data_IF_853845845908
#
_entry.id   IF_853845845908
#
_cell.length_a   1.000
_cell.length_b   1.000
_cell.length_c   1.000
_cell.angle_alpha   90.00
_cell.angle_beta   90.00
_cell.angle_gamma   90.00
#
_symmetry.space_group_name_H-M   'P 1'
#
loop_
_entity.id
_entity.type
_entity.pdbx_description
1 polymer ?
#
# COMPACT_ATOMS: atom_id res chain seq x y z
N UNK A 1 1.74 11.27 17.96
CA UNK A 1 2.16 11.41 17.19
C UNK A 1 1.88 10.76 15.00
N UNK A 2 1.17 10.00 15.77
CA UNK A 2 0.13 9.25 14.18
C UNK A 2 -1.04 10.18 13.66
N UNK A 3 -1.30 11.07 14.66
CA UNK A 3 -3.04 11.82 14.57
C UNK A 3 -2.49 12.93 13.56
N UNK A 4 -0.74 13.45 13.80
CA UNK A 4 -0.18 14.39 12.92
C UNK A 4 0.20 13.74 11.51
N UNK A 5 0.76 12.38 11.51
CA UNK A 5 0.84 11.93 10.28
C UNK A 5 0.18 11.59 9.20
N UNK A 6 -0.95 10.95 9.98
CA UNK A 6 -2.81 11.05 9.24
C UNK A 6 -2.57 12.56 8.83
N UNK A 7 -3.27 13.53 9.25
CA UNK A 7 -3.50 14.70 8.94
C UNK A 7 -2.60 15.63 7.82
N UNK A 8 -1.33 15.05 7.48
CA UNK A 8 -0.74 15.25 6.78
C UNK A 8 -0.66 14.71 5.63
N UNK A 9 -0.96 13.01 5.95
CA UNK A 9 -1.27 12.10 4.69
C UNK A 9 -2.50 13.10 4.29
N UNK A 10 -3.40 13.44 5.02
CA UNK A 10 -5.07 13.53 4.16
C UNK A 10 -4.73 14.81 3.53
N UNK A 11 -3.55 15.42 3.72
CA UNK A 11 -3.75 17.05 3.40
C UNK A 11 -3.24 16.96 1.93
N UNK A 12 -2.01 16.40 2.14
CA UNK A 12 -0.97 16.07 0.44
C UNK A 12 -1.10 15.05 -0.25
N UNK A 13 -1.17 13.73 0.01
CA UNK A 13 -0.96 12.45 -0.65
C UNK A 13 -2.27 12.65 -1.31
N UNK A 14 -3.80 12.01 -1.06
CA UNK A 14 -4.75 12.50 -1.90
C UNK A 14 -4.94 13.32 -3.48
N UNK A 15 -3.75 14.67 -3.09
CA UNK A 15 -3.88 15.41 -3.84
C UNK A 15 -3.36 14.59 -5.27
N UNK A 16 -2.39 14.21 -4.96
CA UNK A 16 -1.30 13.51 -6.30
C UNK A 16 -1.89 12.60 -6.84
N UNK A 17 -2.98 10.92 -6.10
CA UNK A 17 -3.76 10.39 -6.60
C UNK A 17 -4.94 10.23 -6.80
N UNK A 18 -5.41 12.22 -6.87
CA UNK A 18 -7.13 12.17 -7.02
C UNK A 18 -8.29 11.32 -7.42
N UNK A 19 -7.51 10.01 -8.26
CA UNK A 19 -8.81 9.24 -8.86
C UNK A 19 -8.41 7.45 -8.00
N UNK A 20 -7.70 7.53 -7.29
CA UNK A 20 -7.34 6.44 -6.46
C UNK A 20 -7.71 6.56 -4.89
N UNK A 21 -7.63 7.78 -4.71
CA UNK A 21 -7.54 8.23 -3.63
C UNK A 21 -8.87 9.43 -2.77
N UNK A 22 -9.68 9.22 -3.48
CA UNK A 22 -10.89 10.23 -3.31
C UNK A 22 -11.34 10.28 -1.74
N UNK A 23 -11.15 11.54 -0.99
CA UNK A 23 -11.48 11.61 0.39
C UNK A 23 -12.90 11.74 0.67
N UNK A 24 -14.00 12.09 -0.45
CA UNK A 24 -14.59 12.34 -0.34
C UNK A 24 -15.80 10.89 -0.14
N UNK A 25 -15.11 9.93 -0.60
CA UNK A 25 -15.93 8.38 -0.47
C UNK A 25 -15.33 7.47 0.18
N UNK A 26 -14.25 8.26 0.79
CA UNK A 26 -13.44 7.79 1.66
C UNK A 26 -14.10 6.56 2.69
N UNK A 27 -13.94 5.28 3.50
CA UNK A 27 -14.60 4.92 4.54
C UNK A 27 -14.41 5.46 6.09
N UNK A 28 -14.71 5.08 6.71
CA UNK A 28 -14.39 5.84 7.99
C UNK A 28 -13.02 5.35 8.74
N UNK A 29 -11.93 6.35 8.93
CA UNK A 29 -10.71 6.17 9.27
C UNK A 29 -10.86 5.31 10.60
N UNK A 30 -9.58 4.33 10.71
CA UNK A 30 -9.80 3.11 11.75
C UNK A 30 -8.27 3.53 12.11
N UNK A 31 -8.56 3.75 13.72
CA UNK A 31 -7.06 4.08 14.63
C UNK A 31 -6.89 2.82 15.54
N UNK A 32 -5.92 2.65 15.34
CA UNK A 32 -5.14 1.65 16.08
C UNK A 32 -3.99 2.27 16.96
N UNK A 33 -3.64 1.86 18.29
CA UNK A 33 -2.74 2.64 18.93
C UNK A 33 -1.87 3.40 18.74
N UNK A 34 -1.28 2.68 17.31
CA UNK A 34 1.00 2.70 16.73
C UNK A 34 0.39 3.51 15.21
N UNK A 35 -0.99 3.11 14.63
CA UNK A 35 -1.33 3.11 13.05
C UNK A 35 -2.85 3.58 12.53
N UNK A 36 -2.65 3.91 11.70
CA UNK A 36 -4.18 4.03 11.05
C UNK A 36 -4.60 3.41 10.04
N UNK A 37 -5.48 2.74 9.61
CA UNK A 37 -6.35 2.05 8.48
C UNK A 37 -7.13 2.82 7.79
N UNK A 38 -6.76 3.10 6.29
CA UNK A 38 -7.86 4.00 5.55
C UNK A 38 -8.06 2.92 4.68
N UNK A 39 -9.62 3.02 4.02
CA UNK A 39 -10.06 2.32 3.00
C UNK A 39 -10.46 3.52 1.78
N UNK A 40 -9.54 3.34 0.68
CA UNK A 40 -10.44 4.39 -0.50
C UNK A 40 -11.18 3.40 -1.37
N UNK A 41 -12.40 3.37 -1.50
CA UNK A 41 -12.97 2.63 -2.53
C UNK A 41 -12.86 3.51 -3.81
N UNK A 42 -12.62 2.40 -5.22
CA UNK A 42 -12.72 3.42 -6.24
C UNK A 42 -13.62 3.46 -7.22
N UNK A 43 -14.32 4.27 -7.48
CA UNK A 43 -15.15 4.49 -8.60
C UNK A 43 -15.63 3.88 -9.38
N UNK A 44 -14.60 3.64 -10.37
CA UNK A 44 -13.97 2.58 -11.49
C UNK A 44 -13.07 1.77 -10.83
N UNK A 45 -13.13 0.56 -11.18
CA UNK A 45 -12.54 -0.72 -11.44
C UNK A 45 -11.18 -0.82 -12.30
N UNK A 46 -9.53 -0.65 -11.41
CA UNK A 46 -8.69 -0.62 -12.35
C UNK A 46 -8.03 -2.09 -12.58
N UNK A 47 -7.16 -2.30 -13.52
CA UNK A 47 -5.83 -3.92 -13.63
C UNK A 47 -4.70 -3.22 -12.37
N UNK A 48 -4.81 -4.48 -11.68
CA UNK A 48 -3.36 -3.95 -11.10
C UNK A 48 -2.68 -3.54 -11.46
N UNK A 49 -2.13 -3.95 -12.59
CA UNK A 49 -0.80 -3.46 -13.19
C UNK A 49 -0.99 -1.53 -13.34
N UNK A 50 -2.48 -1.19 -13.72
CA UNK A 50 -2.53 0.46 -14.04
C UNK A 50 -2.31 0.63 -12.32
N UNK A 51 -2.80 0.43 -11.32
CA UNK A 51 -2.38 0.83 -10.34
C UNK A 51 -1.00 1.02 -9.37
N UNK A 52 -0.41 -0.32 -9.90
CA UNK A 52 0.81 -0.33 -9.78
C UNK A 52 2.07 0.80 -10.44
N UNK A 53 1.83 1.36 -11.66
CA UNK A 53 2.13 2.28 -12.48
C UNK A 53 1.75 3.68 -11.87
N UNK A 54 0.46 3.75 -11.68
CA UNK A 54 0.06 4.69 -10.88
C UNK A 54 1.00 5.32 -9.63
N UNK A 55 1.09 4.49 -8.90
CA UNK A 55 2.26 4.33 -7.61
C UNK A 55 3.66 4.46 -7.66
N UNK A 56 4.18 4.25 -8.87
CA UNK A 56 5.13 4.66 -9.40
C UNK A 56 5.74 6.02 -10.00
N UNK A 57 4.99 5.87 -10.94
CA UNK A 57 4.69 7.16 -11.55
C UNK A 57 4.41 8.41 -10.90
N UNK A 58 3.47 8.60 -10.20
CA UNK A 58 2.73 9.92 -10.11
C UNK A 58 2.73 9.81 -8.39
N UNK A 59 3.77 9.16 -7.76
CA UNK A 59 3.90 9.47 -6.13
C UNK A 59 5.54 8.75 -6.12
N UNK A 60 5.82 8.05 -6.83
CA UNK A 60 7.47 7.01 -6.62
C UNK A 60 7.22 6.13 -5.55
N UNK A 61 6.38 5.57 -5.03
CA UNK A 61 5.93 4.73 -4.38
C UNK A 61 7.09 3.57 -4.63
N UNK A 62 7.84 3.15 -3.45
CA UNK A 62 8.86 2.05 -4.05
C UNK A 62 7.38 0.86 -3.60
N UNK A 63 7.46 -0.04 -4.80
CA UNK A 63 7.28 -1.11 -5.16
C UNK A 63 7.80 -2.72 -3.88
N UNK A 64 7.16 -2.64 -2.69
CA UNK A 64 7.74 -4.27 -1.96
C UNK A 64 7.15 -5.29 -2.53
N UNK A 65 5.87 -5.83 -3.01
CA UNK A 65 5.72 -6.76 -4.04
C UNK A 65 4.59 -6.88 -5.31
N UNK A 66 4.57 -7.92 -5.95
CA UNK A 66 3.65 -8.27 -6.59
C UNK A 66 3.40 -9.72 -6.09
N UNK A 67 2.72 -9.57 -5.74
CA UNK A 67 1.78 -11.15 -5.71
C UNK A 67 0.68 -11.86 -6.54
N UNK A 68 1.29 -13.18 -6.19
CA UNK A 68 0.42 -14.38 -7.42
C UNK A 68 0.02 -14.98 -6.49
N UNK A 69 -1.61 -15.32 -5.61
CA UNK A 69 -1.73 -16.77 -5.10
C UNK A 69 -1.79 -17.67 -5.89
N UNK A 70 -1.55 -19.23 -4.81
CA UNK A 70 -1.15 -20.15 -5.44
C UNK A 70 -2.62 -21.27 -6.59
N UNK A 71 -3.68 -20.51 -6.32
CA UNK A 71 -4.24 -21.20 -6.63
C UNK A 71 -5.89 -20.07 -7.37
N UNK A 72 -5.32 -19.41 -8.04
CA UNK A 72 -6.19 -18.15 -8.42
C UNK A 72 -5.37 -17.90 -10.02
N UNK A 73 -6.48 -17.58 -11.00
CA UNK A 73 -6.05 -17.52 -12.38
C UNK A 73 -6.22 -15.88 -11.85
N UNK A 74 -7.04 -15.24 -11.73
CA UNK A 74 -6.90 -13.68 -11.55
C UNK A 74 -7.56 -12.89 -10.57
N UNK A 75 -8.06 -13.90 -9.48
CA UNK A 75 -8.80 -13.31 -7.84
C UNK A 75 -7.44 -13.28 -6.95
N UNK A 76 -7.33 -12.08 -6.01
CA UNK A 76 -6.41 -12.23 -5.10
C UNK A 76 -4.97 -11.63 -5.76
N UNK A 77 -4.48 -11.84 -6.93
CA UNK A 77 -3.53 -10.88 -6.95
C UNK A 77 -3.26 -9.53 -6.47
N UNK A 78 -1.93 -9.48 -5.80
CA UNK A 78 -2.07 -8.57 -4.94
C UNK A 78 -1.11 -7.46 -5.03
N UNK A 79 -0.85 -6.47 -4.70
CA UNK A 79 0.61 -4.95 -4.71
C UNK A 79 0.73 -4.58 -3.25
N UNK A 80 1.83 -4.05 -2.55
CA UNK A 80 2.51 -3.38 -2.23
C UNK A 80 2.97 -2.18 -2.10
N UNK A 81 3.04 -1.22 -2.01
CA UNK A 81 4.06 -0.24 -2.17
C UNK A 81 4.18 0.65 -1.07
N UNK A 82 5.11 1.54 -0.81
CA UNK A 82 5.38 2.09 0.44
C UNK A 82 6.55 3.53 0.32
N UNK A 83 5.69 4.68 1.15
CA UNK A 83 6.46 5.86 0.86
C UNK A 83 8.15 5.73 1.23
N UNK A 84 8.50 6.46 0.81
CA UNK A 84 10.54 6.56 0.78
C UNK A 84 10.58 6.90 2.05
N UNK A 85 11.27 6.20 2.94
CA UNK A 85 10.79 6.43 4.26
C UNK A 85 12.28 7.92 4.60
N UNK A 86 13.22 7.89 3.84
CA UNK A 86 13.79 8.99 3.50
C UNK A 86 13.26 10.54 3.63
N UNK A 87 12.21 10.65 3.20
CA UNK A 87 11.13 11.91 3.58
C UNK A 87 10.39 11.83 4.77
N UNK A 88 10.58 11.08 5.73
CA UNK A 88 9.52 11.51 6.93
C UNK A 88 8.26 10.52 6.74
N UNK A 89 7.58 10.56 5.90
CA UNK A 89 6.28 9.66 4.51
C UNK A 89 6.27 8.31 5.55
N UNK A 90 5.14 8.02 6.26
CA UNK A 90 4.99 6.80 6.82
C UNK A 90 4.00 6.21 6.51
N UNK A 91 4.08 5.51 5.25
CA UNK A 91 2.46 4.59 5.44
C UNK A 91 3.35 3.70 3.79
N UNK A 92 1.76 2.58 3.60
CA UNK A 92 1.98 1.97 2.70
C UNK A 92 0.26 1.68 1.77
N UNK A 93 0.48 1.76 0.66
CA UNK A 93 -0.82 1.32 -0.18
C UNK A 93 -0.42 -0.22 -0.35
N UNK A 94 -2.08 -0.80 -0.14
CA UNK A 94 -1.84 -2.30 -0.67
C UNK A 94 -3.25 -2.31 -1.49
N UNK A 95 -3.59 -3.01 -2.26
CA UNK A 95 -4.33 -3.05 -2.66
C UNK A 95 -5.05 -5.19 -3.84
N UNK A 96 -6.15 -5.57 -4.01
CA UNK A 96 -6.01 -6.72 -4.15
C UNK A 96 -6.67 -7.19 -5.56
N UNK A 97 -6.81 -7.82 -6.16
CA UNK A 97 -7.96 -8.24 -7.09
C UNK A 97 -8.98 -8.96 -6.97
N UNK A 98 -10.12 -8.56 -7.15
CA UNK A 98 -11.54 -8.86 -7.23
C UNK A 98 -11.85 -10.30 -8.25
N UNK A 99 -12.51 -11.29 -8.11
CA UNK A 99 -13.48 -12.25 -8.90
C UNK A 99 -13.10 -11.86 -10.23
N UNK A 100 -13.63 -10.60 -10.85
CA UNK A 100 -13.36 -10.31 -12.13
C UNK A 100 -12.11 -9.79 -12.20
N UNK A 101 -10.82 -9.68 -11.56
CA UNK A 101 -9.41 -9.51 -11.58
C UNK A 101 -9.25 -8.28 -11.69
N UNK A 102 -10.42 -7.52 -11.34
CA UNK A 102 -10.03 -5.96 -10.95
C UNK A 102 -9.52 -5.27 -9.58
N UNK A 103 -9.05 -4.12 -9.45
CA UNK A 103 -8.88 -3.45 -8.28
C UNK A 103 -9.94 -2.87 -7.98
N UNK A 104 -11.03 -2.32 -6.68
CA UNK A 104 -11.54 -1.76 -6.27
C UNK A 104 -11.58 -0.86 -5.17
N UNK A 105 -10.59 -1.15 -4.79
CA UNK A 105 -10.18 -0.18 -3.26
C UNK A 105 -8.91 -0.45 -3.15
N UNK A 106 -8.34 1.13 -2.54
CA UNK A 106 -6.82 1.12 -2.04
C UNK A 106 -6.92 0.69 -0.97
N UNK A 107 -6.01 0.43 -0.15
CA UNK A 107 -6.09 0.55 1.01
C UNK A 107 -4.63 0.97 1.81
N UNK A 108 -4.99 1.89 2.54
CA UNK A 108 -3.61 2.77 3.23
C UNK A 108 -3.46 2.23 5.10
N UNK A 109 -1.88 2.33 4.94
CA UNK A 109 -1.53 2.19 6.28
C UNK A 109 -0.56 3.16 6.41
N UNK A 110 -1.14 3.90 7.69
CA UNK A 110 -0.36 5.54 8.16
C UNK A 110 0.26 4.43 9.28
N UNK A 111 1.73 4.86 9.57
CA UNK A 111 2.13 4.43 10.43
C UNK A 111 2.75 5.58 11.79
N UNK A 112 2.99 5.19 13.04
CA UNK A 112 3.41 6.49 14.01
C UNK A 112 5.41 6.44 13.87
N UNK A 113 5.70 5.17 13.24
CA UNK A 113 7.21 5.38 13.38
C UNK A 113 7.84 4.86 12.29
N UNK A 114 9.12 4.85 11.62
CA UNK A 114 9.78 4.19 10.72
C UNK A 114 10.12 3.13 11.71
N UNK A 115 10.28 2.22 12.51
CA UNK A 115 10.34 0.95 13.31
C UNK A 115 9.04 0.33 12.76
N UNK A 116 8.18 0.50 12.99
CA UNK A 116 6.60 -0.05 13.05
C UNK A 116 6.84 -0.43 11.69
N UNK A 117 6.95 0.21 10.90
CA UNK A 117 6.46 0.45 9.10
C UNK A 117 7.44 -0.13 8.97
N UNK A 118 8.51 -0.63 9.10
CA UNK A 118 9.67 -1.72 8.55
C UNK A 118 9.06 -3.18 8.90
N UNK A 119 9.15 -3.07 10.45
CA UNK A 119 8.68 -4.22 10.69
C UNK A 119 7.24 -5.12 9.99
N UNK A 120 6.32 -4.08 9.65
CA UNK A 120 5.34 -4.61 9.04
C UNK A 120 5.36 -4.52 7.41
N UNK A 121 6.36 -4.02 6.93
CA UNK A 121 6.68 -4.70 5.40
C UNK A 121 7.07 -5.83 5.59
N UNK A 122 8.14 -5.97 6.66
CA UNK A 122 9.04 -7.65 6.60
C UNK A 122 7.97 -8.77 7.00
N UNK A 123 6.51 -8.56 7.66
CA UNK A 123 5.76 -9.43 8.21
C UNK A 123 5.09 -9.60 7.00
N UNK A 124 4.91 -8.17 6.41
CA UNK A 124 3.49 -8.50 5.33
C UNK A 124 4.55 -9.49 4.05
N UNK A 125 5.42 -9.23 3.58
CA UNK A 125 6.20 -10.36 2.76
C UNK A 125 6.70 -11.66 3.47
N UNK A 126 6.61 -11.85 4.76
CA UNK A 126 6.72 -13.35 5.68
C UNK A 126 5.07 -14.14 5.16
N UNK A 127 4.28 -13.32 5.06
CA UNK A 127 2.51 -13.87 5.16
C UNK A 127 2.69 -14.24 3.82
N UNK A 128 2.90 -13.37 3.08
CA UNK A 128 2.25 -14.17 1.57
C UNK A 128 3.50 -14.75 0.49
N UNK A 129 4.72 -14.97 1.23
CA UNK A 129 5.39 -15.96 0.78
C UNK A 129 4.71 -17.61 1.40
N UNK A 130 3.79 -17.52 1.83
CA UNK A 130 2.95 -18.65 2.65
C UNK A 130 1.94 -19.06 1.82
N UNK A 131 1.42 -17.98 0.82
CA UNK A 131 -0.08 -17.91 0.02
C UNK A 131 0.00 -17.82 -0.83
N UNK A 132 1.33 -17.78 -2.03
CA UNK A 132 1.88 -17.84 -3.23
C UNK A 132 2.96 -17.87 -3.72
N UNK A 133 2.98 -16.78 -5.21
CA UNK A 133 4.61 -16.97 -5.61
C UNK A 133 4.81 -15.42 -5.65
N UNK A 134 5.92 -14.75 -5.68
CA UNK A 134 5.95 -13.42 -5.99
C UNK A 134 6.23 -12.83 -7.52
N UNK A 135 5.59 -12.52 -8.27
CA UNK A 135 6.35 -12.06 -9.61
C UNK A 135 7.26 -10.84 -9.38
N UNK A 136 7.17 -10.04 -8.31
CA UNK A 136 8.51 -9.34 -7.92
C UNK A 136 7.81 -9.15 -6.72
N UNK A 137 9.45 -9.10 -5.96
CA UNK A 137 9.77 -8.77 -4.59
C UNK A 137 11.14 -7.89 -4.11
N UNK A 138 10.85 -6.91 -3.67
CA UNK A 138 12.17 -6.29 -2.54
C UNK A 138 12.74 -6.99 -1.85
N UNK A 139 13.77 -7.27 -1.99
CA UNK A 139 15.07 -7.83 -1.51
C UNK A 139 15.17 -7.46 0.38
N UNK A 140 15.15 -8.29 0.88
CA UNK A 140 15.13 -7.93 2.76
C UNK A 140 16.22 -6.58 3.23
N UNK A 141 17.35 -7.29 2.87
CA UNK A 141 18.54 -6.55 2.90
C UNK A 141 18.27 -5.03 2.22
N UNK A 142 17.69 -4.65 0.75
CA UNK A 142 17.33 -3.27 0.23
C UNK A 142 16.54 -2.72 0.82
N UNK A 143 15.56 -3.65 1.26
CA UNK A 143 13.88 -2.77 1.89
C UNK A 143 15.00 -2.35 3.60
N UNK A 144 15.73 -2.89 4.20
CA UNK A 144 16.46 -2.68 5.55
C UNK A 144 17.47 -1.33 5.19
N UNK A 145 18.19 -1.09 3.86
CA UNK A 145 19.27 0.08 3.37
C UNK A 145 17.89 1.34 3.46
N UNK A 146 16.14 0.88 2.92
CA UNK A 146 15.99 2.60 2.00
C UNK A 146 15.49 2.97 3.79
N UNK A 147 15.63 2.04 5.24
CA UNK A 147 15.26 2.97 6.31
C UNK A 147 16.78 3.16 7.21
N UNK A 148 17.76 3.31 6.59
CA UNK A 148 18.46 3.79 7.34
C UNK A 148 19.38 4.98 6.41
#
# INVERSE_FOLDING_TARGET
MLRHFFNDFMTFVPLQLPQLLDVTTMEEAQFYGDYALLTFPLRDPYDLEEVMDLFEDDMELITLYHHIPTHADKFGHSTCAYSNPAFGQMFKMNCKTDADGKVNSILVTIYDSLEQMYGELCLDLDLHSKSGTFKYKKNKDDLLMDFL
#
